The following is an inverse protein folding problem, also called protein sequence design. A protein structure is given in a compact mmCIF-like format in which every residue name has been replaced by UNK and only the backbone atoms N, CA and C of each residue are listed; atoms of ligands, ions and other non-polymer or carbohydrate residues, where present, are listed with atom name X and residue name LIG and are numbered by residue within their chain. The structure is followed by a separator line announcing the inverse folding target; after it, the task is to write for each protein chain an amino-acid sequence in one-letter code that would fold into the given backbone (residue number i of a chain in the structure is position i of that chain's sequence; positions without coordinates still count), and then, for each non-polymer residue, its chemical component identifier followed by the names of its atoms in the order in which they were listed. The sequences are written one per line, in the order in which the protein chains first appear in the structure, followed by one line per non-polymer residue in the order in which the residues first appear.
data_IF_856918789213
#
_entry.id   IF_856918789213
#
_cell.length_a   1.000
_cell.length_b   1.000
_cell.length_c   1.000
_cell.angle_alpha   90.00
_cell.angle_beta   90.00
_cell.angle_gamma   90.00
#
_symmetry.space_group_name_H-M   'P 1'
#
loop_
_entity.id
_entity.type
_entity.pdbx_description
1 polymer ?
#
# COMPACT_ATOMS: atom_id res chain seq x y z
N UNK A 1 -17.35 8.34 11.68
CA UNK A 1 -18.62 8.14 10.16
C UNK A 1 -18.00 7.66 9.64
N UNK A 2 -17.66 6.54 9.77
CA UNK A 2 -17.96 5.58 8.32
C UNK A 2 -17.91 4.17 8.36
N UNK A 3 -18.82 4.25 9.34
CA UNK A 3 -18.88 1.97 9.99
C UNK A 3 -20.38 1.90 9.71
N UNK A 4 -21.04 1.76 8.91
CA UNK A 4 -22.60 2.16 8.96
C UNK A 4 -23.53 2.17 7.55
N UNK A 5 -22.51 2.47 6.52
CA UNK A 5 -23.54 2.25 5.49
C UNK A 5 -23.50 0.96 4.04
N UNK A 6 -22.84 0.09 4.95
CA UNK A 6 -23.05 -1.80 3.98
C UNK A 6 -23.41 -2.55 4.84
N UNK A 7 -24.68 -2.15 6.11
CA UNK A 7 -24.82 -3.61 6.65
C UNK A 7 -26.28 -3.60 6.22
N UNK A 8 -26.96 -3.40 4.45
CA UNK A 8 -27.99 -3.62 3.99
C UNK A 8 -28.33 -3.75 2.54
N UNK A 9 -27.58 -4.81 2.23
CA UNK A 9 -27.98 -5.70 0.62
C UNK A 9 -27.46 -6.75 0.44
N UNK A 10 -28.12 -7.75 0.14
CA UNK A 10 -27.82 -8.89 -0.78
C UNK A 10 -27.14 -9.26 -1.63
N UNK A 11 -26.08 -8.03 -1.85
CA UNK A 11 -25.08 -7.92 -2.99
C UNK A 11 -24.08 -8.47 -2.56
N UNK A 12 -23.43 -9.62 -3.43
CA UNK A 12 -21.78 -10.16 -3.24
C UNK A 12 -21.18 -9.23 -3.09
N UNK A 13 -20.55 -8.03 -2.32
CA UNK A 13 -19.76 -7.28 -1.89
C UNK A 13 -18.63 -8.33 -2.18
N UNK A 14 -17.66 -7.99 -3.30
CA UNK A 14 -16.60 -8.50 -3.25
C UNK A 14 -15.98 -7.36 -2.14
N UNK A 15 -16.05 -7.50 -0.80
CA UNK A 15 -15.40 -7.02 0.30
C UNK A 15 -13.83 -6.73 -0.16
N UNK A 16 -13.00 -6.02 -0.04
CA UNK A 16 -11.46 -5.59 -0.62
C UNK A 16 -10.60 -6.07 0.48
N UNK A 17 -11.00 -6.49 1.60
CA UNK A 17 -10.44 -7.40 2.80
C UNK A 17 -11.00 -8.53 3.35
N UNK A 18 -11.08 -9.39 2.49
CA UNK A 18 -11.81 -11.19 2.55
C UNK A 18 -10.71 -11.50 3.17
N UNK A 19 -10.84 -12.33 4.74
CA UNK A 19 -10.31 -13.32 5.31
C UNK A 19 -8.73 -12.82 5.76
N UNK A 20 -8.98 -11.41 6.21
CA UNK A 20 -7.87 -10.67 6.94
C UNK A 20 -8.08 -10.48 8.03
N UNK A 21 -6.65 -10.99 8.65
CA UNK A 21 -6.90 -11.07 10.26
C UNK A 21 -6.82 -9.52 10.87
N UNK A 22 -7.57 -9.14 11.97
CA UNK A 22 -7.08 -8.08 12.79
C UNK A 22 -5.91 -7.45 12.44
N UNK A 23 -5.90 -5.70 12.37
CA UNK A 23 -4.53 -5.23 12.34
C UNK A 23 -3.26 -5.30 13.06
N UNK A 24 -3.56 -5.37 14.39
CA UNK A 24 -2.77 -5.64 15.33
C UNK A 24 -2.23 -7.14 14.98
N UNK A 25 -2.93 -8.10 15.30
CA UNK A 25 -2.81 -9.32 14.94
C UNK A 25 -1.91 -9.77 13.58
N UNK A 26 -2.21 -8.87 12.65
CA UNK A 26 -1.35 -9.47 10.93
C UNK A 26 -0.23 -8.58 11.07
N UNK A 27 -0.02 -7.35 11.76
CA UNK A 27 1.30 -6.61 12.24
C UNK A 27 2.44 -7.45 12.70
N UNK A 28 1.73 -8.80 13.42
CA UNK A 28 2.87 -8.91 14.06
C UNK A 28 3.88 -10.40 13.04
N UNK A 29 2.30 -10.50 12.10
CA UNK A 29 2.26 -12.18 11.36
C UNK A 29 3.55 -11.33 10.09
N UNK A 30 3.04 -10.29 9.62
CA UNK A 30 3.92 -9.71 8.39
C UNK A 30 5.64 -9.26 8.91
N UNK A 31 5.65 -9.01 10.51
CA UNK A 31 7.03 -8.93 11.01
C UNK A 31 7.61 -10.04 11.09
N UNK A 32 6.92 -11.27 11.40
CA UNK A 32 7.47 -12.54 11.33
C UNK A 32 7.86 -13.15 9.99
N UNK A 33 6.43 -12.77 9.40
CA UNK A 33 6.92 -12.98 7.53
C UNK A 33 8.24 -12.56 7.09
N UNK A 34 8.52 -11.24 7.82
CA UNK A 34 9.71 -10.76 6.96
C UNK A 34 11.05 -11.46 7.22
N UNK A 35 10.78 -11.82 8.35
CA UNK A 35 12.56 -12.83 9.19
C UNK A 35 12.27 -14.73 8.23
N UNK A 36 11.97 -14.54 7.89
CA UNK A 36 11.81 -16.01 6.99
C UNK A 36 12.86 -16.08 5.99
N UNK A 37 12.88 -14.74 5.16
CA UNK A 37 14.28 -15.22 4.46
C UNK A 37 14.75 -13.45 4.21
N UNK A 38 15.77 -13.33 3.96
CA UNK A 38 16.42 -12.65 4.36
C UNK A 38 16.55 -11.77 3.02
N UNK A 39 16.84 -10.53 3.26
CA UNK A 39 16.58 -9.33 2.30
C UNK A 39 17.49 -10.03 0.67
N UNK A 40 18.77 -10.49 0.77
CA UNK A 40 19.44 -10.90 -0.21
C UNK A 40 19.32 -11.59 -0.90
N UNK A 41 18.33 -12.95 -0.37
CA UNK A 41 17.49 -14.14 -0.83
C UNK A 41 16.51 -13.85 -1.64
N UNK A 42 16.03 -13.07 -1.27
CA UNK A 42 14.36 -12.71 -2.16
C UNK A 42 14.71 -12.38 -3.34
N UNK A 43 13.95 -12.88 -4.50
CA UNK A 43 13.54 -12.72 -5.61
C UNK A 43 13.58 -11.40 -6.17
N UNK A 44 14.55 -11.12 -6.60
CA UNK A 44 15.81 -9.80 -7.41
C UNK A 44 14.44 -9.16 -8.60
N UNK A 45 13.31 -9.39 -8.13
CA UNK A 45 12.23 -8.30 -9.24
C UNK A 45 11.01 -7.80 -8.78
N UNK A 46 10.87 -6.58 -8.80
CA UNK A 46 9.25 -5.97 -8.77
C UNK A 46 8.15 -6.93 -9.00
N UNK A 47 7.24 -7.04 -8.05
CA UNK A 47 6.30 -7.92 -7.92
C UNK A 47 5.23 -7.34 -7.93
N UNK A 48 4.30 -7.78 -8.03
CA UNK A 48 2.39 -7.29 -7.69
C UNK A 48 1.72 -8.51 -8.46
N UNK A 49 0.93 -8.68 -7.84
CA UNK A 49 -0.43 -9.51 -7.90
C UNK A 49 -1.71 -8.75 -7.62
N UNK A 50 -2.66 -8.92 -8.43
CA UNK A 50 -3.78 -8.25 -7.84
C UNK A 50 -4.75 -8.11 -9.23
N UNK A 51 -6.47 -7.81 -9.29
CA UNK A 51 -7.36 -8.15 -10.31
C UNK A 51 -6.60 -6.63 -10.93
N UNK A 52 -7.18 -6.66 -12.24
CA UNK A 52 -6.70 -6.06 -13.61
C UNK A 52 -8.10 -5.57 -13.55
N UNK A 53 -8.73 -5.76 -13.40
CA UNK A 53 -10.09 -5.21 -14.12
C UNK A 53 -11.01 -4.48 -13.68
N UNK A 54 -10.54 -3.84 -12.22
CA UNK A 54 -10.80 -3.06 -11.45
C UNK A 54 -10.52 -1.43 -11.80
N UNK A 55 -9.32 -1.41 -12.94
CA UNK A 55 -8.84 0.11 -13.16
C UNK A 55 -7.81 -0.15 -14.16
N UNK A 56 -7.91 0.39 -15.49
CA UNK A 56 -7.00 0.69 -16.72
C UNK A 56 -5.54 1.05 -16.61
N UNK A 57 -5.61 1.53 -15.45
CA UNK A 57 -3.56 1.46 -14.99
C UNK A 57 -3.07 0.23 -14.53
N UNK A 58 -3.99 -0.50 -13.87
CA UNK A 58 -4.05 -1.95 -13.44
C UNK A 58 -3.59 -2.82 -14.88
N UNK A 59 -4.38 -2.58 -15.78
CA UNK A 59 -4.37 -3.34 -17.14
C UNK A 59 -2.77 -2.77 -17.42
N UNK A 60 -2.63 -1.64 -17.66
CA UNK A 60 -1.44 -1.28 -18.76
C UNK A 60 -0.14 -1.53 -17.63
N UNK A 61 -0.18 -1.63 -16.11
CA UNK A 61 0.89 -2.43 -15.61
C UNK A 61 1.50 -3.68 -15.62
N UNK A 62 0.46 -4.59 -16.72
CA UNK A 62 0.80 -5.83 -16.71
C UNK A 62 1.90 -5.92 -18.22
N UNK A 63 1.29 -4.71 -18.95
CA UNK A 63 2.49 -4.82 -20.39
C UNK A 63 3.70 -4.98 -19.69
N UNK A 64 4.22 -4.51 -18.41
CA UNK A 64 5.13 -4.29 -18.30
C UNK A 64 6.37 -6.20 -17.60
N UNK A 65 5.38 -6.41 -17.86
CA UNK A 65 5.70 -8.23 -17.50
C UNK A 65 6.60 -8.78 -18.05
N UNK A 66 7.55 -10.01 -17.97
CA UNK A 66 8.72 -10.64 -19.15
C UNK A 66 7.63 -10.99 -20.01
N UNK A 67 8.44 -10.72 -21.19
CA UNK A 67 8.54 -11.01 -22.55
C UNK A 67 9.50 -11.46 -23.07
N UNK A 68 9.69 -12.68 -24.43
CA UNK A 68 10.71 -13.16 -24.99
C UNK A 68 11.30 -11.91 -25.28
N UNK A 69 11.16 -10.36 -25.88
CA UNK A 69 11.78 -9.19 -26.30
C UNK A 69 12.37 -8.45 -25.37
N UNK A 70 11.61 -8.26 -23.76
CA UNK A 70 11.67 -7.49 -23.13
C UNK A 70 11.27 -7.92 -21.84
N UNK A 71 12.02 -7.66 -20.83
CA UNK A 71 12.33 -7.81 -19.35
C UNK A 71 12.59 -6.36 -18.57
N UNK A 72 11.51 -5.90 -18.06
CA UNK A 72 11.10 -4.76 -16.82
C UNK A 72 11.52 -4.80 -15.72
N UNK A 73 12.26 -6.62 -15.43
CA UNK A 73 12.53 -6.42 -13.79
C UNK A 73 11.10 -6.56 -12.85
N UNK A 74 9.99 -6.98 -13.71
CA UNK A 74 8.87 -7.15 -13.59
C UNK A 74 7.92 -8.83 -13.72
N UNK A 75 7.94 -9.21 -12.44
CA UNK A 75 6.80 -10.22 -12.30
C UNK A 75 5.73 -9.97 -11.98
N UNK A 76 4.37 -9.73 -12.49
CA UNK A 76 3.38 -9.02 -12.43
C UNK A 76 2.22 -10.38 -12.59
N UNK A 77 1.04 -10.59 -11.75
CA UNK A 77 0.13 -11.85 -11.63
C UNK A 77 -1.38 -11.04 -11.80
N UNK A 78 -2.00 -12.11 -12.33
CA UNK A 78 -3.62 -11.59 -12.06
C UNK A 78 -3.79 -12.43 -10.91
N UNK A 79 -4.77 -11.88 -10.06
CA UNK A 79 -5.41 -12.47 -8.87
C UNK A 79 -6.64 -12.69 -9.01
N UNK A 80 -7.52 -13.75 -9.36
CA UNK A 80 -8.87 -14.16 -9.42
C UNK A 80 -9.04 -14.24 -8.19
N UNK A 81 -10.08 -13.69 -7.73
CA UNK A 81 -10.52 -14.15 -6.18
C UNK A 81 -11.46 -14.82 -6.24
N UNK A 82 -12.62 -15.33 -7.55
CA UNK A 82 -13.38 -16.33 -7.44
C UNK A 82 -12.38 -17.49 -7.65
N UNK A 83 -11.11 -18.40 -7.74
CA UNK A 83 -10.77 -19.26 -7.81
C UNK A 83 -9.91 -19.14 -6.27
N UNK A 84 -9.50 -17.90 -5.97
CA UNK A 84 -9.17 -18.09 -4.29
C UNK A 84 -10.21 -18.39 -3.27
N UNK A 85 -11.33 -17.87 -3.61
CA UNK A 85 -12.71 -18.46 -2.73
C UNK A 85 -12.70 -19.98 -2.76
N UNK A 86 -12.31 -20.12 -3.97
CA UNK A 86 -12.96 -21.51 -3.79
C UNK A 86 -11.81 -22.65 -3.21
N UNK A 87 -10.42 -22.18 -3.48
CA UNK A 87 -9.72 -22.75 -2.61
C UNK A 87 -9.19 -22.40 -1.09
N UNK A 88 -10.35 -21.81 -0.55
CA UNK A 88 -9.94 -21.07 1.02
C UNK A 88 -8.83 -20.02 1.05
N UNK A 89 -8.85 -19.35 0.22
CA UNK A 89 -7.42 -18.23 -0.24
C UNK A 89 -5.90 -19.01 0.82
N UNK A 90 -6.19 -19.69 0.19
CA UNK A 90 -3.98 -20.13 0.70
C UNK A 90 -3.55 -19.54 0.02
N UNK A 91 -3.71 -19.15 -0.89
CA UNK A 91 -2.72 -18.33 -1.65
C UNK A 91 -2.85 -16.95 -1.58
N UNK A 92 -3.50 -16.14 -0.73
CA UNK A 92 -3.62 -14.93 -0.64
C UNK A 92 -3.14 -14.56 0.72
N UNK A 93 -2.77 -15.17 1.98
CA UNK A 93 -2.31 -14.66 2.77
C UNK A 93 -0.90 -13.84 2.73
N UNK A 94 -1.28 -12.35 2.98
CA UNK A 94 -0.48 -11.25 2.84
C UNK A 94 1.15 -11.37 3.58
N UNK A 95 0.90 -12.04 4.85
CA UNK A 95 2.09 -12.51 5.36
C UNK A 95 2.90 -13.05 4.65
N UNK A 96 2.82 -13.97 4.09
CA UNK A 96 3.96 -14.76 3.01
C UNK A 96 3.87 -14.36 1.98
N UNK A 97 3.51 -12.90 1.55
CA UNK A 97 3.75 -12.49 -0.04
C UNK A 97 5.30 -11.51 0.19
N UNK A 98 6.13 -11.42 1.26
CA UNK A 98 7.28 -10.28 1.41
C UNK A 98 8.63 -11.64 0.99
N UNK A 99 8.18 -12.25 -0.44
CA UNK A 99 9.37 -12.77 -1.18
C UNK A 99 10.04 -12.23 -1.98
N UNK A 100 9.69 -11.13 -2.29
CA UNK A 100 10.16 -10.17 -3.55
C UNK A 100 11.15 -8.87 -3.12
N UNK A 101 12.07 -8.76 -3.14
CA UNK A 101 12.63 -7.75 -2.99
C UNK A 101 12.03 -6.04 -3.47
N UNK A 102 11.09 -6.38 -4.65
CA UNK A 102 10.67 -4.58 -4.88
C UNK A 102 9.12 -5.06 -4.80
N UNK A 103 8.47 -4.72 -4.21
CA UNK A 103 6.81 -4.85 -4.37
C UNK A 103 5.99 -3.37 -4.98
N UNK A 104 5.72 -3.34 -5.87
CA UNK A 104 4.77 -2.38 -6.90
C UNK A 104 3.07 -1.91 -5.84
N UNK A 105 3.45 -0.98 -5.44
CA UNK A 105 1.90 -0.05 -5.23
C UNK A 105 1.26 0.91 -6.60
N UNK A 106 -0.17 0.18 -6.54
CA UNK A 106 -0.74 0.70 -7.71
C UNK A 106 -2.23 1.02 -7.35
N UNK A 107 -3.12 1.53 -7.74
CA UNK A 107 -4.39 2.16 -7.37
C UNK A 107 -4.85 1.13 -8.09
N UNK A 108 -7.00 1.57 -8.00
CA UNK A 108 -7.68 0.36 -8.13
C UNK A 108 -8.53 1.49 -8.47
N UNK A 109 -10.16 0.96 -8.28
CA UNK A 109 -11.14 1.71 -8.40
C UNK A 109 -11.01 3.57 -7.55
N UNK A 110 -10.33 3.79 -6.14
CA UNK A 110 -9.91 4.51 -5.13
C UNK A 110 -7.71 4.51 -5.20
N UNK A 111 -7.67 4.86 -3.91
CA UNK A 111 -6.63 4.12 -2.99
C UNK A 111 -6.88 2.37 -3.20
N UNK A 112 -5.65 1.82 -3.03
CA UNK A 112 -5.70 0.11 -2.42
C UNK A 112 -5.31 0.22 -1.21
N UNK A 113 -6.15 -0.69 -0.70
CA UNK A 113 -5.89 -1.18 0.64
C UNK A 113 -4.90 -2.18 0.95
N UNK A 114 -4.16 -2.81 -0.21
CA UNK A 114 -2.80 -3.14 -0.16
C UNK A 114 -1.82 -2.65 0.38
N UNK A 115 -2.05 -1.12 0.11
CA UNK A 115 -0.78 -0.36 0.50
C UNK A 115 0.13 -0.41 1.68
N UNK A 116 -0.43 -1.03 2.94
CA UNK A 116 0.00 -0.94 4.29
C UNK A 116 0.54 -2.21 4.14
N UNK A 117 -0.19 -3.50 3.27
CA UNK A 117 0.69 -4.58 3.53
C UNK A 117 1.61 -4.50 2.47
N UNK A 118 1.78 -3.98 1.38
CA UNK A 118 3.03 -3.68 0.34
C UNK A 118 3.99 -2.94 1.48
N UNK A 119 3.80 -1.63 2.12
CA UNK A 119 4.63 -0.98 2.97
C UNK A 119 5.65 -2.04 4.04
N UNK A 120 4.68 -3.08 4.81
CA UNK A 120 4.92 -3.75 6.09
C UNK A 120 6.17 -4.76 5.62
N UNK A 121 6.29 -5.22 4.26
CA UNK A 121 7.28 -6.19 3.69
C UNK A 121 8.30 -4.87 3.56
N UNK A 122 9.17 -6.00 4.02
CA UNK A 122 11.36 -5.37 4.15
C UNK A 122 11.22 -5.18 2.80
N UNK A 123 10.45 -4.74 1.87
CA UNK A 123 10.69 -4.52 0.28
C UNK A 123 10.79 -3.41 0.40
N UNK A 124 11.61 -3.26 -0.98
CA UNK A 124 11.29 -1.57 -1.18
C UNK A 124 10.25 -1.38 -1.80
N UNK A 125 9.24 -0.32 -2.13
CA UNK A 125 7.66 0.02 -2.30
C UNK A 125 8.13 0.62 -3.56
N UNK A 126 7.70 -0.02 -4.81
CA UNK A 126 7.81 1.31 -6.21
C UNK A 126 6.11 1.56 -6.02
N UNK A 127 6.55 2.84 -5.67
CA UNK A 127 4.56 3.34 -5.60
C UNK A 127 4.41 4.29 -7.02
N UNK A 128 3.55 3.46 -7.93
CA UNK A 128 3.27 4.22 -8.99
C UNK A 128 2.32 5.43 -8.34
N UNK A 129 2.80 6.71 -8.57
CA UNK A 129 2.19 7.83 -8.68
C UNK A 129 0.93 7.86 -7.91
N UNK A 130 0.68 7.73 -6.26
CA UNK A 130 -0.94 8.08 -6.25
C UNK A 130 -1.39 9.58 -6.46
N UNK A 131 -3.14 9.27 -6.86
CA UNK A 131 -4.09 9.81 -6.92
C UNK A 131 -4.96 10.30 -5.66
N UNK A 132 -5.11 9.49 -5.00
CA UNK A 132 -6.01 9.14 -3.21
C UNK A 132 -4.89 9.22 -2.56
N UNK A 133 -5.49 9.68 -1.20
CA UNK A 133 -4.54 9.46 0.20
C UNK A 133 -5.40 8.70 0.98
N UNK A 134 -4.53 7.95 1.85
CA UNK A 134 -5.44 7.24 2.68
C UNK A 134 -4.53 8.19 3.86
N UNK A 135 -5.18 7.96 5.30
CA UNK A 135 -5.10 9.12 6.03
C UNK A 135 -3.33 8.72 7.07
N UNK A 136 -2.95 8.25 6.60
CA UNK A 136 -1.04 7.81 6.83
C UNK A 136 -0.20 8.28 5.38
N UNK A 137 -0.67 8.30 4.52
CA UNK A 137 -0.08 8.96 3.37
C UNK A 137 0.93 9.59 3.30
N UNK A 138 0.48 10.39 3.74
CA UNK A 138 0.45 12.14 4.10
C UNK A 138 1.86 12.17 4.76
N UNK A 139 2.43 11.20 5.64
CA UNK A 139 3.43 11.15 6.09
C UNK A 139 4.72 10.43 5.74
N UNK A 140 4.31 9.41 4.87
CA UNK A 140 4.84 9.17 4.01
C UNK A 140 5.84 9.93 2.54
N UNK A 141 7.72 9.64 2.67
CA UNK A 141 8.56 10.59 2.28
C UNK A 141 9.17 9.84 1.00
N UNK A 142 8.94 10.38 -0.12
CA UNK A 142 9.91 9.79 -1.66
C UNK A 142 11.13 9.60 -0.63
N UNK A 143 11.62 8.27 -1.63
CA UNK A 143 13.38 7.69 -1.77
C UNK A 143 13.65 7.60 -0.01
N UNK A 144 12.63 8.00 0.85
CA UNK A 144 12.69 7.43 2.05
C UNK A 144 11.58 5.75 2.80
N UNK A 145 10.64 5.77 2.63
CA UNK A 145 9.79 5.01 2.49
C UNK A 145 9.19 4.05 1.36
N UNK A 146 9.43 5.10 0.59
CA UNK A 146 8.94 4.54 -1.28
C UNK A 146 9.88 4.82 -1.88
N UNK A 147 10.12 4.47 -3.12
CA UNK A 147 10.44 4.41 -4.28
C UNK A 147 9.21 5.29 -5.65
N UNK A 148 9.34 6.63 -5.81
CA UNK A 148 8.16 7.29 -7.33
C UNK A 148 8.62 5.97 -8.06
N UNK A 149 7.19 5.95 -8.95
CA UNK A 149 7.11 5.18 -10.15
C UNK A 149 6.33 6.48 -11.52
N UNK A 150 6.65 6.98 -12.25
CA UNK A 150 5.74 7.92 -12.99
C UNK A 150 4.41 6.55 -13.50
N UNK A 151 3.46 7.26 -13.16
CA UNK A 151 1.87 6.43 -14.22
C UNK A 151 2.47 6.25 -15.55
N UNK A 152 2.89 7.60 -16.24
CA UNK A 152 2.71 7.36 -18.06
C UNK A 152 4.21 6.46 -18.41
N UNK A 153 5.09 6.06 -17.55
CA UNK A 153 5.78 5.46 -17.61
C UNK A 153 6.57 4.60 -17.02
N UNK A 154 5.81 3.33 -15.98
CA UNK A 154 5.95 2.60 -14.99
C UNK A 154 6.77 1.72 -15.54
N UNK A 155 7.18 1.27 -16.54
CA UNK A 155 7.84 -0.30 -17.39
C UNK A 155 9.22 0.27 -17.03
N UNK A 156 9.91 1.39 -17.28
CA UNK A 156 11.16 2.24 -17.14
C UNK A 156 11.42 2.55 -16.17
N UNK A 157 10.64 2.98 -15.75
CA UNK A 157 10.58 2.90 -14.22
C UNK A 157 11.01 2.24 -13.13
N UNK A 158 10.09 1.08 -13.32
CA UNK A 158 10.44 -0.08 -12.42
C UNK A 158 11.65 -0.57 -12.76
N UNK A 159 11.96 -0.83 -14.02
CA UNK A 159 13.60 -1.36 -14.58
C UNK A 159 14.54 -0.32 -13.71
N UNK A 160 14.41 0.74 -13.56
CA UNK A 160 15.76 1.86 -12.90
C UNK A 160 15.52 1.03 -11.43
N UNK A 161 14.15 1.22 -10.83
CA UNK A 161 14.25 1.10 -9.28
C UNK A 161 14.56 0.07 -8.44
N UNK A 162 14.65 -1.03 -9.52
CA UNK A 162 15.48 -2.77 -9.08
C UNK A 162 16.75 -2.70 -8.43
N UNK A 163 17.11 -1.66 -7.67
CA UNK A 163 18.67 -0.87 -7.16
C UNK A 163 18.44 -0.96 -5.89
N UNK A 164 17.29 -0.29 -5.48
CA UNK A 164 17.14 0.07 -4.36
C UNK A 164 17.20 -0.80 -3.30
N UNK A 165 17.04 0.00 -2.06
CA UNK A 165 17.03 -1.17 -0.85
C UNK A 165 16.25 -0.19 0.26
N UNK A 166 15.79 -0.75 0.83
CA UNK A 166 13.97 -0.21 1.60
C UNK A 166 14.11 -0.85 2.94
N UNK A 167 14.15 -0.74 4.03
CA UNK A 167 13.48 -1.16 5.45
C UNK A 167 12.64 -0.25 6.02
N UNK A 168 13.43 1.32 5.48
CA UNK A 168 12.03 2.19 6.56
C UNK A 168 10.56 2.22 6.22
N UNK A 169 9.91 1.83 5.27
CA UNK A 169 9.06 1.50 5.17
C UNK A 169 8.00 0.58 6.03
N UNK A 170 8.61 -0.35 6.23
CA UNK A 170 8.26 -1.82 6.93
C UNK A 170 8.50 -1.26 8.61
N UNK A 171 9.56 -0.31 9.16
CA UNK A 171 9.40 0.49 10.13
C UNK A 171 8.49 1.19 10.80
N UNK A 172 8.41 2.33 9.51
CA UNK A 172 7.15 3.22 9.23
C UNK A 172 5.64 2.47 9.83
N UNK A 173 5.54 1.76 9.08
CA UNK A 173 4.30 0.91 9.64
C UNK A 173 4.07 0.12 10.56
N UNK A 174 5.18 -0.76 11.28
CA UNK A 174 5.43 -1.29 12.23
C UNK A 174 5.26 -0.04 13.41
N UNK A 175 5.47 1.19 13.16
CA UNK A 175 5.69 1.75 14.64
C UNK A 175 4.84 2.91 14.38
N UNK A 176 4.51 3.37 13.54
CA UNK A 176 3.38 4.67 13.33
C UNK A 176 2.41 4.05 13.11
N UNK A 177 2.26 3.11 12.56
CA UNK A 177 0.80 2.45 11.76
C UNK A 177 0.23 1.42 12.78
N UNK A 178 0.56 1.83 14.20
CA UNK A 178 -0.27 0.96 15.46
C UNK A 178 -1.91 1.32 15.69
N UNK A 179 -2.30 0.26 16.07
CA UNK A 179 -4.01 0.24 16.50
C UNK A 179 -4.17 1.82 17.60
N UNK A 180 -3.21 1.62 17.97
CA UNK A 180 -2.94 2.99 19.36
C UNK A 180 -3.42 4.26 18.94
N UNK A 181 -2.45 4.44 17.42
CA UNK A 181 -2.58 5.65 16.37
C UNK A 181 -3.36 5.30 15.62
N UNK A 182 -3.95 4.65 14.97
CA UNK A 182 -5.31 4.55 14.69
C UNK A 182 -6.70 5.01 15.50
N UNK A 183 -6.53 4.07 16.41
CA UNK A 183 -7.69 5.26 17.57
C UNK A 183 -7.74 6.67 18.02
N UNK A 184 -5.88 7.12 18.05
CA UNK A 184 -5.91 8.61 18.93
C UNK A 184 -6.39 9.50 17.32
N UNK A 185 -5.93 8.35 15.91
CA UNK A 185 -5.96 9.35 14.47
C UNK A 185 -8.09 9.75 14.67
N UNK A 186 -8.70 8.83 14.92
CA UNK A 186 -10.01 8.76 14.73
C UNK A 186 -11.03 9.46 15.95
N UNK A 187 -10.07 9.21 17.06
CA UNK A 187 -10.55 9.82 18.23
C UNK A 187 -10.30 11.86 17.77
N UNK A 188 -9.39 12.23 17.80
CA UNK A 188 -9.11 13.15 17.25
C UNK A 188 -9.68 13.65 16.23
N UNK A 189 -9.82 12.96 14.81
CA UNK A 189 -10.71 13.55 13.63
C UNK A 189 -12.03 14.14 14.29
N UNK A 190 -12.87 12.36 14.95
CA UNK A 190 -14.25 12.91 15.25
C UNK A 190 -14.44 13.89 16.15
N UNK A 191 -13.27 14.06 17.41
CA UNK A 191 -13.45 15.89 18.29
C UNK A 191 -13.56 16.85 17.42
N UNK A 192 -12.56 16.66 16.65
CA UNK A 192 -12.49 18.29 15.89
C UNK A 192 -13.47 18.54 15.01
N UNK A 193 -14.24 17.57 13.85
CA UNK A 193 -15.43 17.71 13.26
C UNK A 193 -16.22 17.68 14.30
N UNK A 194 -16.42 17.32 15.77
CA UNK A 194 -17.74 17.64 16.44
C UNK A 194 -17.86 19.47 16.84
N UNK A 195 -16.96 19.80 16.92
CA UNK A 195 -16.39 21.42 16.94
C UNK A 195 -17.06 22.21 16.36
N UNK A 196 -17.20 21.99 14.81
CA UNK A 196 -17.57 22.39 13.71
C UNK A 196 -19.42 22.46 13.25
N UNK A 197 -19.75 21.95 14.40
CA UNK A 197 -21.01 21.28 14.59
C UNK A 197 -22.36 22.40 14.87
N UNK A 198 -22.52 22.93 13.93
CA UNK A 198 -23.58 24.41 14.31
C UNK A 198 -24.98 24.23 15.21
N UNK A 199 -25.34 22.80 15.43
CA UNK A 199 -26.49 21.98 15.87
C UNK A 199 -26.20 21.28 16.95
N UNK A 200 -27.21 20.98 17.77
CA UNK A 200 -26.80 19.76 19.13
C UNK A 200 -27.49 18.85 18.12
N UNK A 201 -27.14 17.64 17.94
CA UNK A 201 -27.40 16.66 17.65
C UNK A 201 -28.49 15.60 18.13
N UNK A 202 -29.35 15.16 17.81
CA UNK A 202 -30.80 14.26 18.85
C UNK A 202 -30.39 13.01 17.71
N UNK A 203 -30.80 12.03 18.64
CA UNK A 203 -31.05 10.73 18.32
C UNK A 203 -32.43 10.60 17.00
N UNK A 204 -32.06 10.05 15.97
CA UNK A 204 -32.99 10.11 14.96
C UNK A 204 -34.03 8.97 14.90
N UNK A 205 -35.45 9.22 14.83
CA UNK A 205 -36.80 8.02 15.02
C UNK A 205 -36.22 6.83 14.21
N UNK A 206 -36.27 5.83 15.60
CA UNK A 206 -35.64 4.31 14.75
C UNK A 206 -34.54 4.16 14.52
N UNK A 207 -33.62 5.07 15.10
CA UNK A 207 -32.14 4.75 15.34
C UNK A 207 -32.33 3.34 16.70
N UNK A 208 -30.93 3.01 15.99
CA UNK A 208 -30.77 1.54 16.83
C UNK A 208 -29.49 1.49 17.52
N UNK A 209 -29.16 1.78 18.82
CA UNK A 209 -28.00 1.34 19.50
C UNK A 209 -27.05 0.07 19.17
N UNK A 210 -26.00 0.44 18.74
CA UNK A 210 -25.26 -0.49 18.61
C UNK A 210 -23.48 -0.90 19.61
N UNK A 211 -23.79 -1.64 19.92
CA UNK A 211 -22.82 -1.98 21.20
C UNK A 211 -21.68 -3.18 20.65
N UNK A 212 -20.39 -2.47 21.37
CA UNK A 212 -19.52 -3.65 20.98
C UNK A 212 -20.25 -4.94 20.83
N UNK A 213 -20.47 -5.99 22.18
CA UNK A 213 -21.61 -7.38 21.87
C UNK A 213 -21.77 -7.59 21.21
N UNK A 214 -22.85 -6.20 20.41
CA UNK A 214 -24.05 -6.59 19.16
C UNK A 214 -22.94 -6.64 17.91
N UNK A 215 -22.42 -6.10 17.46
CA UNK A 215 -21.35 -5.78 16.16
C UNK A 215 -21.40 -6.84 15.57
N UNK A 216 -20.69 -8.11 16.68
CA UNK A 216 -20.04 -9.63 16.15
C UNK A 216 -21.04 -10.49 16.40
N UNK A 217 -22.24 -10.24 16.68
CA UNK A 217 -23.77 -11.12 16.90
C UNK A 217 -23.90 -11.35 15.38
N UNK A 218 -24.58 -11.00 14.25
CA UNK A 218 -24.60 -11.36 13.31
C UNK A 218 -23.69 -11.95 12.52
N UNK A 219 -22.42 -12.00 12.65
CA UNK A 219 -21.13 -12.31 11.86
C UNK A 219 -21.16 -13.70 12.20
N UNK A 220 -20.87 -14.59 11.46
CA UNK A 220 -20.11 -16.06 11.60
C UNK A 220 -19.15 -16.27 10.79
N UNK A 221 -18.59 -17.77 11.31
CA UNK A 221 -17.62 -18.47 10.75
C UNK A 221 -16.51 -17.42 11.14
N UNK A 222 -15.64 -17.46 10.06
CA UNK A 222 -14.10 -16.45 10.55
C UNK A 222 -14.49 -14.98 10.30
N UNK A 223 -14.92 -14.38 9.71
CA UNK A 223 -15.82 -13.53 9.91
C UNK A 223 -15.82 -13.16 11.83
N UNK A 224 -16.59 -13.57 12.17
CA UNK A 224 -17.25 -13.50 13.37
C UNK A 224 -15.92 -13.51 14.25
N UNK A 225 -14.63 -14.45 14.20
CA UNK A 225 -13.51 -15.56 15.00
C UNK A 225 -12.78 -13.56 14.56
N UNK A 226 -12.55 -12.88 13.92
CA UNK A 226 -11.93 -11.94 13.62
C UNK A 226 -12.44 -10.67 14.14
N UNK A 227 -13.87 -10.31 14.31
CA UNK A 227 -13.68 -9.62 14.89
C UNK A 227 -14.26 -9.82 16.32
N UNK A 228 -13.77 -10.71 16.79
CA UNK A 228 -13.89 -11.26 18.60
C UNK A 228 -12.69 -10.72 18.70
N UNK A 229 -11.80 -11.44 17.72
CA UNK A 229 -10.28 -11.07 18.07
C UNK A 229 -10.06 -9.59 18.21
N UNK A 230 -10.61 -8.93 17.65
CA UNK A 230 -10.15 -7.23 17.55
C UNK A 230 -11.15 -6.71 18.74
N UNK A 231 -11.58 -7.38 19.20
CA UNK A 231 -12.93 -6.49 20.67
C UNK A 231 -11.44 -5.94 21.33
N UNK A 232 -11.66 -4.66 22.07
CA UNK A 232 -11.65 -3.98 23.20
C UNK A 232 -11.75 -3.96 24.26
N UNK A 233 -11.25 -4.92 25.24
CA UNK A 233 -12.36 -5.25 26.53
C UNK A 233 -12.28 -4.34 27.34
N UNK A 234 -11.48 -3.15 27.49
CA UNK A 234 -11.40 -2.36 28.65
C UNK A 234 -11.31 -1.09 28.00
N UNK A 235 -11.50 0.52 28.55
CA UNK A 235 -10.71 1.38 28.14
C UNK A 235 -9.53 1.49 28.37
N UNK A 236 -8.83 2.41 27.42
CA UNK A 236 -7.63 2.76 27.60
C UNK A 236 -6.87 3.40 29.33
N UNK A 237 -5.88 3.02 29.59
CA UNK A 237 -5.92 3.43 31.20
C UNK A 237 -5.06 4.56 30.78
N UNK A 238 -4.53 4.98 29.77
CA UNK A 238 -3.70 6.14 28.79
C UNK A 238 -4.54 7.42 28.57
N UNK A 239 -4.43 8.15 28.08
CA UNK A 239 -5.07 9.07 27.45
C UNK A 239 -4.41 9.56 26.27
N UNK A 240 -5.28 9.99 25.21
CA UNK A 240 -4.88 10.11 23.72
C UNK A 240 -3.94 10.74 23.66
N UNK A 241 -2.95 10.66 22.54
CA UNK A 241 -1.48 11.19 22.78
C UNK A 241 -2.37 12.91 22.28
N UNK A 242 -1.37 14.27 22.36
CA UNK A 242 -1.63 15.55 21.97
C UNK A 242 -1.49 15.93 20.54
N UNK A 243 -2.60 16.23 20.25
CA UNK A 243 -2.52 16.59 18.72
C UNK A 243 -2.09 18.02 18.55
N UNK A 244 -0.85 18.06 17.78
CA UNK A 244 -0.34 18.72 17.14
C UNK A 244 -0.76 20.05 16.92
N UNK A 245 -0.47 21.38 16.69
CA UNK A 245 -1.02 22.23 15.83
C UNK A 245 -0.54 22.14 14.49
N UNK A 246 -1.51 22.89 13.91
CA UNK A 246 -1.18 22.72 12.59
C UNK A 246 0.07 23.55 11.59
N UNK A 247 1.13 22.96 10.99
CA UNK A 247 2.11 23.01 10.14
C UNK A 247 1.31 25.00 10.06
N UNK A 248 2.32 25.72 10.15
CA UNK A 248 2.59 27.05 9.25
C UNK A 248 2.84 27.04 8.05
N UNK A 249 1.71 27.49 7.31
CA UNK A 249 2.38 27.83 6.06
C UNK A 249 3.50 27.84 5.11
N UNK A 250 4.52 28.24 6.02
CA UNK A 250 5.80 28.35 5.20
C UNK A 250 6.26 26.72 5.58
N UNK A 251 6.51 26.35 6.70
CA UNK A 251 7.06 25.04 6.88
C UNK A 251 6.29 24.06 6.24
N UNK A 252 4.99 24.13 6.18
CA UNK A 252 3.99 22.91 4.75
C UNK A 252 4.79 23.28 3.57
N UNK A 253 4.88 24.06 3.08
CA UNK A 253 5.07 24.71 1.70
C UNK A 253 6.93 23.84 1.97
N UNK A 254 7.38 24.31 2.43
CA UNK A 254 9.22 23.55 2.89
C UNK A 254 8.86 22.36 2.48
N UNK A 255 7.76 21.69 3.29
CA UNK A 255 7.58 19.86 3.37
C UNK A 255 7.43 19.65 1.75
N UNK A 256 6.40 20.53 1.35
CA UNK A 256 5.80 19.88 0.01
C UNK A 256 6.95 19.96 -0.75
N UNK A 257 8.01 20.98 -1.01
CA UNK A 257 8.80 21.18 -2.08
C UNK A 257 9.80 20.11 -1.61
N UNK A 258 10.10 20.12 -0.46
CA UNK A 258 11.21 18.82 -0.35
C UNK A 258 10.40 17.40 -0.81
N UNK A 259 9.07 16.96 -0.79
CA UNK A 259 8.67 15.28 -1.17
C UNK A 259 8.70 15.82 -2.96
N UNK A 260 8.30 17.26 -3.42
CA UNK A 260 8.42 17.26 -4.67
C UNK A 260 10.04 16.92 -5.92
N UNK A 261 10.62 17.52 -4.62
CA UNK A 261 12.38 17.63 -5.36
C UNK A 261 12.80 16.20 -5.48
N UNK A 262 12.67 15.59 -4.65
CA UNK A 262 13.21 13.86 -3.98
C UNK A 262 12.44 13.34 -4.81
N UNK A 263 11.10 13.10 -5.47
CA UNK A 263 10.97 12.77 -6.67
C UNK A 263 10.97 13.14 -8.07
N UNK A 264 11.32 14.95 -8.41
CA UNK A 264 11.57 15.50 -9.37
C UNK A 264 13.46 14.69 -9.50
N UNK A 265 14.40 14.59 -8.51
CA UNK A 265 15.41 13.84 -8.62
C UNK A 265 15.71 12.35 -9.19
N UNK A 266 14.93 11.62 -8.73
CA UNK A 266 14.52 10.05 -9.08
C UNK A 266 14.25 10.23 -10.61
N UNK A 267 13.59 11.19 -11.36
CA UNK A 267 12.95 11.24 -12.74
C UNK A 267 14.60 11.88 -13.11
N UNK A 268 15.10 12.69 -12.38
CA UNK A 268 16.62 12.77 -13.41
C UNK A 268 17.73 11.70 -13.16
N UNK A 269 17.69 11.11 -12.31
CA UNK A 269 18.46 9.63 -12.46
C UNK A 269 17.79 8.96 -13.47
N UNK A 270 16.76 8.32 -13.68
CA UNK A 270 16.02 7.52 -14.43
C UNK A 270 16.50 8.13 -15.80
N UNK A 271 16.52 9.70 -16.33
CA UNK A 271 16.71 9.96 -17.74
C UNK A 271 18.13 10.07 -17.90
N UNK A 272 18.85 10.06 -16.95
CA UNK A 272 20.04 10.13 -17.21
C UNK A 272 20.94 8.30 -17.28
N UNK A 273 20.43 7.57 -16.61
CA UNK A 273 20.59 6.21 -17.18
C UNK A 273 19.99 6.06 -18.38
N UNK A 274 18.95 6.03 -18.39
CA UNK A 274 18.72 5.54 -19.87
C UNK A 274 19.08 6.02 -21.06
N UNK A 275 19.95 7.17 -21.10
CA UNK A 275 20.57 8.05 -21.76
C UNK A 275 22.35 7.15 -22.10
N UNK A 276 22.50 6.84 -20.88
CA UNK A 276 23.89 5.82 -20.27
C UNK A 276 23.65 4.33 -21.24
N UNK A 277 22.64 4.15 -21.18
CA UNK A 277 22.06 2.64 -21.80
C UNK A 277 22.07 3.06 -23.31
N UNK A 278 21.41 3.70 -23.57
CA UNK A 278 21.56 4.26 -24.75
C UNK A 278 22.34 4.28 -25.76
N UNK A 279 23.38 5.22 -24.97
CA UNK A 279 24.66 5.51 -25.71
C UNK A 279 25.49 4.24 -26.13
N UNK A 280 25.51 3.16 -24.80
CA UNK A 280 26.46 2.00 -24.75
C UNK A 280 25.75 0.92 -25.62
N UNK A 281 24.34 0.80 -26.23
CA UNK A 281 23.75 -0.01 -26.84
C UNK A 281 24.55 0.31 -28.36
N UNK A 282 24.44 1.63 -28.70
CA UNK A 282 24.52 2.42 -29.84
C UNK A 282 26.61 1.93 -29.88
N UNK A 283 27.48 2.03 -29.32
CA UNK A 283 28.57 1.86 -29.03
C UNK A 283 28.62 0.41 -29.07
N UNK A 284 28.20 -0.97 -28.89
CA UNK A 284 28.04 -2.37 -29.04
C UNK A 284 27.25 -2.52 -30.19
N UNK A 285 26.91 -1.72 -31.12
CA UNK A 285 26.13 -2.11 -32.48
C UNK A 285 27.14 -1.69 -33.01
N UNK A 286 27.90 -0.54 -33.00
CA UNK A 286 29.21 -0.25 -33.89
C UNK A 286 30.20 -0.66 -33.97
N UNK A 287 30.64 -1.69 -32.57
CA UNK A 287 31.66 -2.13 -32.52
C UNK A 287 31.30 -3.53 -33.31
N UNK A 288 30.33 -4.44 -33.03
CA UNK A 288 29.61 -5.52 -33.65
C UNK A 288 29.56 -5.25 -35.56
N UNK A 289 29.37 -4.32 -35.54
CA UNK A 289 29.10 -4.16 -37.22
C UNK A 289 30.51 -3.91 -37.79
N UNK A 290 31.58 -3.60 -36.88
CA UNK A 290 33.45 -3.19 -37.02
C UNK A 290 33.45 -4.46 -37.69
N UNK A 291 33.33 -5.73 -36.44
CA UNK A 291 33.71 -7.24 -36.47
C UNK A 291 33.14 -8.01 -37.97
N UNK A 292 31.88 -7.49 -38.44
CA UNK A 292 31.35 -8.21 -38.85
C UNK A 292 31.80 -7.61 -40.68
N UNK A 293 32.75 -6.27 -40.74
CA UNK A 293 32.98 -6.43 -41.58
C UNK A 293 34.67 -6.21 -41.80
N UNK A 294 35.40 -6.95 -41.37
CA UNK A 294 36.64 -7.64 -41.52
C UNK A 294 36.62 -9.35 -41.72
#
# INVERSE_FOLDING_TARGET
MVLSLFANRRATLIRPEINMKPWGNLLKDLKEGNNRTKWMEREPYAYWKGNPLVAETRRDLLTCNVSDVQDWNARLFVQDWMLESQQGYKQSDVSNQCTHRYKIYIEGWAWSVSEKYILACDSVTLMVKPRYYDFFMRSLQPVHHYWPIKDNDKCRSIKFAAQAIGKAASDFIQEELKMDYVYDYMFHLLNEYAKLLRFKPTIPEGAVEVCSETVACSAEGVEKKFMMESLVNSPSVTSPCALPPPYDPPVLGALLRKKANSIKQVERWENRMSRILLENKTYEKRVTVKVDAT
#
